data_IF_959659236278
#
_entry.id   IF_959659236278
#
_cell.length_a   1.000
_cell.length_b   1.000
_cell.length_c   1.000
_cell.angle_alpha   90.00
_cell.angle_beta   90.00
_cell.angle_gamma   90.00
#
_symmetry.space_group_name_H-M   'P 1'
#
loop_
_entity.id
_entity.type
_entity.pdbx_description
1 polymer ?
#
# COMPACT_ATOMS: atom_id res chain seq x y z
N UNK A 1 55.87 -9.12 -9.33
CA UNK A 1 54.73 -8.30 -8.41
C UNK A 1 56.05 -7.00 -7.23
N UNK A 2 55.97 -5.88 -7.59
CA UNK A 2 56.46 -5.40 -6.07
C UNK A 2 56.40 -5.16 -4.81
N UNK A 3 57.78 -5.38 -4.15
CA UNK A 3 57.55 -5.47 -2.76
C UNK A 3 56.22 -5.27 -1.88
N UNK A 4 56.22 -3.65 -2.79
CA UNK A 4 55.31 -2.67 -1.88
C UNK A 4 53.78 -3.30 -1.42
N UNK A 5 53.41 -4.54 -2.47
CA UNK A 5 52.01 -5.35 -2.29
C UNK A 5 51.92 -6.34 -0.84
N UNK A 6 53.38 -6.65 -0.13
CA UNK A 6 53.13 -7.79 0.68
C UNK A 6 52.86 -7.09 2.21
N UNK A 7 52.65 -5.76 2.49
CA UNK A 7 52.20 -5.22 3.64
C UNK A 7 50.70 -5.46 3.87
N UNK A 8 50.49 -6.18 5.45
CA UNK A 8 49.25 -6.79 5.87
C UNK A 8 48.13 -5.82 5.10
N UNK A 9 47.14 -6.85 4.31
CA UNK A 9 45.56 -5.89 4.32
C UNK A 9 45.38 -5.69 6.12
N UNK A 10 45.22 -3.96 6.10
CA UNK A 10 44.73 -4.04 7.44
C UNK A 10 43.44 -4.25 7.51
N UNK A 11 42.76 -5.06 7.02
CA UNK A 11 40.84 -5.61 7.13
C UNK A 11 39.87 -4.33 7.85
N UNK A 12 40.82 -3.66 8.67
CA UNK A 12 40.10 -2.87 9.83
C UNK A 12 39.97 -1.13 8.89
N UNK A 13 40.70 -1.09 8.09
CA UNK A 13 40.26 -0.04 7.08
C UNK A 13 39.40 -0.04 5.65
N UNK A 14 39.25 -1.35 5.53
CA UNK A 14 39.00 -1.74 4.57
C UNK A 14 37.17 -1.62 4.75
N UNK A 15 36.68 -0.60 4.07
CA UNK A 15 34.98 -0.13 4.25
C UNK A 15 34.61 -0.74 3.53
N UNK A 16 34.76 -1.38 2.10
CA UNK A 16 34.40 -2.33 0.93
C UNK A 16 34.89 -3.11 0.37
N UNK A 17 34.17 -4.47 0.27
CA UNK A 17 34.53 -5.49 -0.14
C UNK A 17 34.17 -6.40 -0.99
N UNK A 18 34.69 -5.98 -2.27
CA UNK A 18 33.91 -7.30 -3.40
C UNK A 18 34.49 -8.66 -3.61
N UNK A 19 33.24 -9.30 -3.25
CA UNK A 19 34.35 -10.80 -3.79
C UNK A 19 33.62 -11.44 -5.35
N UNK A 20 33.90 -11.82 -6.26
CA UNK A 20 33.74 -12.26 -7.09
C UNK A 20 33.70 -14.32 -7.27
N UNK A 21 32.59 -14.99 -8.17
CA UNK A 21 32.97 -16.17 -8.13
C UNK A 21 33.24 -16.75 -9.03
N UNK A 22 33.12 -15.93 -10.37
CA UNK A 22 33.84 -16.23 -11.73
C UNK A 22 35.00 -15.41 -12.23
N UNK A 23 35.64 -15.48 -12.26
CA UNK A 23 36.63 -14.94 -13.58
C UNK A 23 35.87 -13.28 -14.20
N UNK A 24 35.87 -12.39 -13.92
CA UNK A 24 35.05 -10.92 -14.29
C UNK A 24 35.89 -9.82 -14.08
N UNK A 25 35.95 -8.62 -15.16
CA UNK A 25 36.62 -7.71 -15.12
C UNK A 25 35.01 -6.22 -14.71
N UNK A 26 35.30 -5.84 -13.19
CA UNK A 26 34.73 -4.90 -12.45
C UNK A 26 35.64 -3.82 -12.75
N UNK A 27 34.36 -2.74 -13.23
CA UNK A 27 34.83 -1.08 -13.11
C UNK A 27 33.96 -1.28 -12.06
N UNK A 28 34.70 0.05 -11.50
CA UNK A 28 34.22 0.90 -10.33
C UNK A 28 34.33 2.64 -10.64
N UNK A 29 32.97 3.04 -10.89
CA UNK A 29 33.35 4.10 -10.59
C UNK A 29 32.61 4.94 -9.27
N UNK A 30 33.48 5.35 -8.67
CA UNK A 30 33.10 6.15 -7.77
C UNK A 30 33.38 8.19 -7.83
N UNK A 31 31.82 8.13 -7.60
CA UNK A 31 31.18 9.60 -7.23
C UNK A 31 31.40 10.21 -5.70
N UNK A 32 31.58 11.36 -5.87
CA UNK A 32 31.90 12.39 -4.49
C UNK A 32 30.51 12.42 -4.21
N UNK A 33 29.38 11.86 -3.68
CA UNK A 33 28.42 12.53 -3.03
C UNK A 33 28.51 13.79 -2.00
N UNK A 34 27.58 15.19 -2.64
CA UNK A 34 28.30 15.99 -1.30
C UNK A 34 27.33 15.66 -0.20
N UNK A 35 27.41 16.20 0.59
CA UNK A 35 27.55 16.06 2.07
C UNK A 35 25.88 15.95 1.66
N UNK A 36 25.12 14.66 2.15
CA UNK A 36 23.44 14.64 2.34
C UNK A 36 23.21 15.80 3.04
N UNK A 37 22.64 16.67 2.64
CA UNK A 37 21.10 17.47 3.01
C UNK A 37 19.96 16.48 3.76
N UNK A 38 20.32 16.66 5.20
CA UNK A 38 19.16 15.73 5.74
C UNK A 38 18.37 15.47 5.34
N UNK A 39 18.22 13.83 4.72
CA UNK A 39 17.06 13.82 3.92
C UNK A 39 15.29 13.84 4.69
N UNK A 40 14.53 15.06 3.60
CA UNK A 40 13.29 15.28 4.57
C UNK A 40 12.81 14.12 4.67
N UNK A 41 13.05 13.08 3.81
CA UNK A 41 11.88 11.69 3.78
C UNK A 41 12.56 10.29 3.11
N UNK A 42 12.53 9.44 3.72
CA UNK A 42 13.43 8.52 3.15
C UNK A 42 12.51 7.12 3.27
N UNK A 43 12.34 6.13 1.83
CA UNK A 43 11.67 4.91 1.90
C UNK A 43 12.67 4.12 2.30
N UNK A 44 12.16 3.37 3.17
CA UNK A 44 13.34 2.43 4.35
C UNK A 44 12.79 0.92 3.55
N UNK A 45 11.40 0.60 3.21
CA UNK A 45 11.34 -0.69 2.12
C UNK A 45 10.39 -0.32 1.02
N UNK A 46 9.87 -0.75 -0.21
CA UNK A 46 9.38 -0.78 -1.08
C UNK A 46 8.68 -2.22 -1.52
N UNK A 47 7.23 -2.06 -1.23
CA UNK A 47 6.83 -3.23 -2.10
C UNK A 47 5.64 -3.36 -2.78
N UNK A 48 6.30 -3.43 -4.52
CA UNK A 48 5.18 -3.26 -5.26
C UNK A 48 4.85 -4.89 -6.22
N UNK A 49 3.39 -4.70 -6.21
CA UNK A 49 2.72 -5.70 -6.67
C UNK A 49 2.02 -5.35 -8.34
N UNK A 50 2.35 -6.04 -9.15
CA UNK A 50 1.62 -5.62 -10.68
C UNK A 50 1.03 -7.10 -10.82
N UNK A 51 -0.51 -7.41 -11.45
CA UNK A 51 -0.80 -7.96 -11.99
C UNK A 51 -0.79 -7.81 -13.93
N UNK A 52 -0.50 -8.47 -14.43
CA UNK A 52 -0.75 -8.37 -16.03
C UNK A 52 -2.40 -8.56 -16.42
N UNK A 53 -2.66 -8.02 -17.11
CA UNK A 53 -4.33 -8.76 -18.14
C UNK A 53 -3.30 -8.80 -19.15
N UNK A 54 -4.10 -10.12 -19.76
CA UNK A 54 -3.94 -10.83 -21.32
C UNK A 54 -4.02 -9.81 -22.30
N UNK A 55 -4.70 -8.58 -22.04
CA UNK A 55 -4.70 -7.34 -22.89
C UNK A 55 -3.95 -6.84 -23.09
N UNK A 56 -2.52 -6.40 -22.54
CA UNK A 56 -1.38 -5.76 -22.61
C UNK A 56 -1.49 -4.15 -20.95
N UNK A 57 -2.88 -4.83 -20.45
CA UNK A 57 -2.56 -3.70 -19.17
C UNK A 57 -2.08 -4.49 -18.10
N UNK A 58 -1.60 -3.49 -17.01
CA UNK A 58 -1.09 -3.66 -15.74
C UNK A 58 -1.79 -2.81 -15.01
N UNK A 59 -2.02 -3.36 -13.60
CA UNK A 59 -2.58 -2.82 -12.69
C UNK A 59 -1.49 -2.75 -11.26
N UNK A 60 -0.95 -1.64 -11.16
CA UNK A 60 -0.03 -1.60 -9.71
C UNK A 60 -0.02 -1.47 -8.29
N UNK A 61 -0.06 -2.37 -7.28
CA UNK A 61 -0.09 -1.51 -6.41
C UNK A 61 0.82 -1.36 -5.54
N UNK A 62 1.09 -0.11 -4.75
CA UNK A 62 2.95 0.09 -4.49
C UNK A 62 2.16 0.52 -2.55
N UNK A 63 3.19 0.00 -2.00
CA UNK A 63 3.14 0.38 -0.43
C UNK A 63 4.64 0.36 -0.22
N UNK A 64 4.63 1.39 0.15
CA UNK A 64 5.84 2.32 0.61
C UNK A 64 6.13 2.70 2.29
N UNK A 65 7.04 1.82 2.76
CA UNK A 65 7.12 2.32 4.42
C UNK A 65 8.53 3.63 4.38
N UNK A 66 7.68 4.79 5.00
CA UNK A 66 8.47 6.12 4.88
C UNK A 66 9.04 6.28 6.04
N UNK A 67 10.34 6.77 6.19
CA UNK A 67 10.88 7.32 7.36
C UNK A 67 10.38 8.57 7.43
N UNK A 68 9.41 9.45 7.56
CA UNK A 68 9.21 10.95 7.57
C UNK A 68 9.93 11.84 8.34
N UNK A 69 10.79 12.78 7.69
CA UNK A 69 11.11 13.85 8.25
C UNK A 69 10.35 15.21 8.63
N UNK A 70 10.55 15.69 7.53
CA UNK A 70 9.86 17.72 7.41
C UNK A 70 9.44 17.13 6.13
N UNK A 71 9.42 16.25 5.09
CA UNK A 71 8.83 16.26 3.96
C UNK A 71 7.13 16.41 4.27
N UNK A 72 6.43 17.06 3.44
CA UNK A 72 4.92 17.35 3.23
C UNK A 72 4.03 16.39 2.28
N UNK A 73 5.07 16.21 1.16
CA UNK A 73 4.57 15.86 -0.16
C UNK A 73 5.71 14.61 -0.49
N UNK A 74 4.49 13.69 -0.84
CA UNK A 74 5.24 12.73 -1.99
C UNK A 74 4.86 12.75 -3.17
N UNK A 75 5.68 13.20 -4.33
CA UNK A 75 5.58 13.36 -5.42
C UNK A 75 6.29 12.31 -6.43
N UNK A 76 4.63 11.28 -7.09
CA UNK A 76 5.45 10.26 -8.06
C UNK A 76 5.27 10.83 -9.25
N UNK A 77 5.95 10.27 -10.47
CA UNK A 77 5.86 10.53 -11.80
C UNK A 77 4.93 9.21 -12.15
N UNK A 78 4.28 8.66 -12.81
CA UNK A 78 3.46 7.68 -13.63
C UNK A 78 4.25 7.30 -14.76
N UNK A 79 4.62 6.43 -15.17
CA UNK A 79 4.43 5.67 -16.09
C UNK A 79 3.76 5.95 -17.28
N UNK A 80 3.99 6.48 -18.54
CA UNK A 80 3.38 7.15 -19.72
C UNK A 80 1.84 6.22 -19.73
N UNK A 81 0.87 6.94 -19.83
CA UNK A 81 -0.60 6.50 -20.60
C UNK A 81 -0.90 6.26 -19.01
N UNK A 82 -0.16 6.32 -17.86
CA UNK A 82 -1.23 5.56 -16.68
C UNK A 82 -2.05 6.26 -16.34
N UNK A 83 -3.06 5.84 -15.30
CA UNK A 83 -4.21 6.33 -15.00
C UNK A 83 -4.46 6.27 -13.11
N UNK A 84 -3.86 6.83 -12.55
CA UNK A 84 -3.69 6.76 -10.91
C UNK A 84 -5.56 6.62 -10.72
N UNK A 85 -5.53 5.29 -9.22
CA UNK A 85 -6.87 5.29 -8.32
C UNK A 85 -6.84 5.51 -7.08
N UNK A 86 -5.80 5.57 -6.29
CA UNK A 86 -6.31 5.70 -5.04
C UNK A 86 -4.99 5.69 -4.21
N UNK A 87 -4.82 6.44 -3.01
CA UNK A 87 -3.95 6.43 -2.25
C UNK A 87 -4.71 6.12 -0.96
N UNK A 88 -3.60 5.76 0.18
CA UNK A 88 -3.42 5.76 1.75
C UNK A 88 -2.35 5.86 2.67
N UNK A 89 -2.29 6.46 3.41
CA UNK A 89 -1.24 6.54 4.62
C UNK A 89 -1.89 5.77 5.77
N UNK A 90 -1.75 4.98 5.83
CA UNK A 90 -1.88 4.52 7.40
C UNK A 90 -3.14 3.21 7.35
N UNK A 91 -3.22 3.22 6.13
CA UNK A 91 -4.74 3.05 6.23
C UNK A 91 -5.85 3.78 5.72
N UNK A 92 -5.80 5.21 5.64
CA UNK A 92 -6.69 6.35 5.49
C UNK A 92 -6.39 6.64 4.32
N UNK A 93 -7.41 6.51 3.50
CA UNK A 93 -7.64 6.94 2.73
C UNK A 93 -7.29 9.12 2.10
N UNK A 94 -6.65 9.05 1.44
CA UNK A 94 -6.61 10.43 0.99
C UNK A 94 -6.37 11.13 -0.87
N UNK A 95 -6.61 12.43 -0.75
CA UNK A 95 -7.01 12.71 -2.28
C UNK A 95 -5.48 13.55 -2.51
N UNK A 96 -4.73 12.65 -3.11
CA UNK A 96 -3.51 13.45 -4.39
C UNK A 96 -4.67 14.61 -5.37
N UNK A 97 -3.19 15.23 -5.70
CA UNK A 97 -3.56 16.40 -6.82
C UNK A 97 -2.62 16.03 -7.63
N UNK A 98 -3.01 16.27 -8.91
CA UNK A 98 -2.08 16.34 -10.24
C UNK A 98 -1.32 17.61 -10.09
N UNK A 99 0.29 17.96 -10.23
CA UNK A 99 0.81 18.68 -10.09
C UNK A 99 1.98 19.20 -11.32
N UNK A 100 2.30 19.59 -12.06
CA UNK A 100 3.12 19.38 -13.46
C UNK A 100 2.93 17.91 -14.14
N UNK A 101 2.49 17.38 -13.72
CA UNK A 101 2.38 16.20 -14.46
C UNK A 101 2.68 14.59 -13.07
N UNK A 102 2.97 15.30 -12.24
CA UNK A 102 3.17 14.17 -11.03
C UNK A 102 1.67 13.95 -9.87
N UNK A 103 1.78 13.27 -9.80
CA UNK A 103 0.69 12.65 -8.78
C UNK A 103 0.98 13.38 -6.79
N UNK A 104 0.57 13.98 -6.89
CA UNK A 104 1.10 14.49 -5.23
C UNK A 104 0.13 14.17 -3.83
N UNK A 105 1.06 13.44 -3.20
CA UNK A 105 0.69 12.88 -2.37
C UNK A 105 0.56 13.23 -0.90
N UNK A 106 -0.35 14.07 -0.12
CA UNK A 106 -0.13 14.46 1.09
C UNK A 106 0.25 14.05 2.11
N UNK A 107 1.64 14.21 3.05
CA UNK A 107 2.11 13.41 4.14
C UNK A 107 1.83 13.85 4.76
N UNK A 108 0.96 13.33 6.34
CA UNK A 108 0.94 14.13 7.65
C UNK A 108 2.15 13.79 8.58
N UNK A 109 2.37 14.73 9.20
CA UNK A 109 3.22 14.37 10.65
C UNK A 109 3.08 13.50 11.19
N UNK A 110 3.74 12.12 11.46
CA UNK A 110 3.78 11.46 12.67
C UNK A 110 3.99 11.92 13.75
N UNK A 111 3.01 12.00 14.54
CA UNK A 111 3.80 12.70 16.16
C UNK A 111 4.53 11.13 16.69
N UNK A 112 5.43 10.89 16.41
CA UNK A 112 6.13 10.17 17.44
C UNK A 112 7.79 10.52 16.50
N UNK A 113 9.15 10.74 17.59
CA UNK A 113 10.58 11.16 16.73
C UNK A 113 10.80 9.90 15.62
N UNK A 114 10.74 9.02 15.59
CA UNK A 114 10.86 7.71 14.80
C UNK A 114 9.83 6.93 14.20
N UNK A 115 8.73 7.18 14.33
CA UNK A 115 7.31 6.81 13.54
C UNK A 115 7.24 6.63 11.83
N UNK A 116 8.07 5.57 11.60
CA UNK A 116 7.37 5.02 10.16
C UNK A 116 6.29 5.52 9.18
N UNK A 117 5.59 5.98 8.52
CA UNK A 117 4.40 5.97 7.59
C UNK A 117 4.05 5.00 6.33
N UNK A 118 3.14 4.06 6.54
CA UNK A 118 3.00 3.11 5.50
C UNK A 118 2.21 4.59 4.39
N UNK A 119 2.62 4.57 3.04
CA UNK A 119 1.79 5.01 2.54
C UNK A 119 1.86 4.01 1.25
N UNK A 120 0.20 3.96 0.49
CA UNK A 120 -0.27 2.76 -0.08
C UNK A 120 -0.84 3.55 -2.02
N UNK A 121 -0.62 3.27 -2.52
CA UNK A 121 -1.30 3.60 -3.98
C UNK A 121 -1.83 2.50 -5.03
N UNK A 122 -2.52 2.53 -6.23
CA UNK A 122 -2.99 2.12 -6.95
C UNK A 122 -3.32 2.73 -8.05
N UNK A 123 -2.34 2.71 -9.44
CA UNK A 123 -2.30 3.08 -10.53
C UNK A 123 -2.59 1.96 -11.72
N UNK A 124 -3.02 2.21 -12.44
CA UNK A 124 -3.25 1.18 -14.00
C UNK A 124 -2.12 1.31 -14.95
N UNK A 125 -1.11 0.83 -15.84
CA UNK A 125 -0.08 1.15 -16.64
C UNK A 125 -0.26 0.18 -17.53
N UNK A 126 0.28 0.66 -19.16
CA UNK A 126 -0.14 0.00 -20.33
C UNK A 126 1.50 -0.90 -19.99
N UNK A 127 1.91 -2.15 -21.19
CA UNK A 127 2.83 -2.97 -20.99
C UNK A 127 3.54 -2.83 -22.23
N UNK A 128 2.49 -2.22 -23.26
CA UNK A 128 2.46 -2.66 -24.41
C UNK A 128 1.34 -3.31 -24.95
N UNK A 129 1.28 -4.04 -26.82
CA UNK A 129 0.90 -5.58 -27.12
C UNK A 129 1.94 -5.73 -28.22
N UNK A 130 2.21 -7.08 -28.16
CA UNK A 130 2.73 -7.91 -28.81
C UNK A 130 3.69 -8.77 -28.04
N UNK A 131 4.82 -9.40 -28.56
CA UNK A 131 5.46 -10.43 -27.79
C UNK A 131 6.39 -9.57 -26.67
N UNK A 132 7.18 -8.47 -27.44
CA UNK A 132 8.14 -7.77 -26.54
C UNK A 132 7.25 -6.60 -25.62
N UNK A 133 7.14 -6.81 -24.10
CA UNK A 133 6.71 -6.47 -23.52
C UNK A 133 7.48 -5.04 -22.52
N UNK A 134 7.18 -3.83 -22.06
CA UNK A 134 8.07 -3.12 -21.11
C UNK A 134 7.03 -2.93 -20.06
N UNK A 135 7.37 -3.16 -18.90
CA UNK A 135 6.92 -2.86 -17.65
C UNK A 135 7.60 -1.78 -16.98
N UNK A 136 7.17 -0.53 -16.61
CA UNK A 136 7.56 0.67 -16.48
C UNK A 136 7.44 0.74 -14.66
N UNK A 137 7.27 0.98 -13.64
CA UNK A 137 7.29 1.06 -12.85
C UNK A 137 7.00 2.76 -12.21
N UNK A 138 6.60 3.28 -10.98
CA UNK A 138 6.12 4.99 -10.70
C UNK A 138 8.00 4.85 -10.73
N UNK A 139 7.99 6.23 -11.26
CA UNK A 139 9.49 6.88 -10.76
C UNK A 139 8.88 7.84 -9.05
N UNK A 140 9.73 7.49 -7.96
CA UNK A 140 9.07 8.58 -6.43
C UNK A 140 9.93 8.97 -6.25
N UNK A 141 10.13 10.21 -6.06
CA UNK A 141 10.64 11.57 -5.70
C UNK A 141 11.59 11.51 -4.15
N UNK A 142 12.00 9.94 -3.84
CA UNK A 142 12.75 10.17 -2.40
C UNK A 142 13.31 8.90 -2.85
N UNK A 143 14.87 9.18 -1.83
CA UNK A 143 15.56 7.80 -1.64
C UNK A 143 14.83 6.58 -1.59
N UNK A 144 15.19 5.20 -1.89
CA UNK A 144 14.60 4.16 -1.78
C UNK A 144 15.39 2.82 -1.75
N UNK A 145 14.82 2.08 -0.57
CA UNK A 145 16.18 0.58 0.43
C UNK A 145 14.95 -0.29 -0.14
N UNK A 146 15.55 -1.44 -0.14
CA UNK A 146 15.14 -2.59 -0.94
C UNK A 146 13.68 -3.08 -0.99
N UNK A 147 13.54 -2.41 -2.19
CA UNK A 147 12.79 -2.90 -3.15
C UNK A 147 12.32 -4.12 -3.64
N UNK A 148 11.26 -4.52 -3.62
CA UNK A 148 10.74 -6.12 -4.16
C UNK A 148 9.20 -5.63 -4.61
N UNK A 149 9.49 -5.89 -6.01
CA UNK A 149 8.59 -6.43 -7.10
C UNK A 149 8.33 -7.87 -7.58
N UNK A 150 7.08 -8.00 -7.28
CA UNK A 150 6.21 -9.30 -7.54
C UNK A 150 5.08 -8.74 -8.99
N UNK A 151 5.18 -9.36 -9.77
CA UNK A 151 4.41 -9.17 -11.14
C UNK A 151 4.25 -10.93 -11.38
N UNK A 152 2.58 -10.48 -11.23
CA UNK A 152 1.41 -11.77 -11.69
C UNK A 152 1.08 -11.75 -13.09
N UNK A 153 1.44 -13.23 -13.90
CA UNK A 153 1.45 -13.11 -14.99
C UNK A 153 0.04 -14.23 -15.64
N UNK A 154 -0.94 -14.30 -16.28
CA UNK A 154 -2.12 -14.52 -16.45
C UNK A 154 -1.41 -16.13 -17.11
N UNK A 155 -2.12 -17.09 -17.01
CA UNK A 155 -1.95 -18.66 -17.43
C UNK A 155 -1.63 -18.64 -19.10
N UNK A 156 -0.88 -19.00 -19.60
CA UNK A 156 -1.34 -19.39 -21.13
C UNK A 156 0.35 -18.75 -21.52
N UNK A 157 0.85 -17.69 -21.05
CA UNK A 157 1.93 -16.68 -21.42
C UNK A 157 3.14 -17.45 -21.04
N UNK A 158 4.04 -17.91 -21.92
CA UNK A 158 5.52 -18.17 -21.24
C UNK A 158 6.06 -16.62 -21.72
N UNK A 159 6.88 -16.52 -20.64
CA UNK A 159 7.64 -15.32 -20.23
C UNK A 159 9.43 -15.68 -20.18
N UNK A 160 9.72 -14.70 -20.64
CA UNK A 160 11.06 -14.86 -20.51
C UNK A 160 11.76 -13.17 -20.21
N UNK A 161 12.74 -13.68 -19.32
CA UNK A 161 13.22 -12.23 -19.32
C UNK A 161 13.97 -11.54 -20.07
N UNK A 162 14.20 -10.35 -20.53
CA UNK A 162 15.54 -9.40 -20.49
C UNK A 162 16.20 -8.98 -19.43
N UNK A 163 16.97 -9.74 -18.75
CA UNK A 163 17.98 -9.26 -17.60
C UNK A 163 18.72 -8.18 -17.59
N UNK A 164 19.13 -8.13 -18.97
CA UNK A 164 20.36 -6.56 -19.41
C UNK A 164 19.55 -5.23 -19.57
N UNK A 165 18.11 -4.80 -19.86
CA UNK A 165 17.38 -4.20 -20.37
C UNK A 165 16.74 -3.92 -19.23
N UNK A 166 16.47 -4.72 -18.30
CA UNK A 166 15.40 -4.37 -17.02
C UNK A 166 16.78 -3.88 -16.27
N UNK A 167 15.88 -2.76 -15.22
CA UNK A 167 16.64 -2.43 -14.33
C UNK A 167 16.96 -2.52 -12.99
N UNK A 168 16.18 -3.48 -12.50
CA UNK A 168 15.63 -4.37 -11.29
C UNK A 168 16.51 -5.92 -11.66
N UNK A 169 17.02 -6.48 -10.53
CA UNK A 169 17.63 -7.79 -10.38
C UNK A 169 16.47 -8.78 -10.55
N UNK A 170 16.47 -9.77 -11.44
CA UNK A 170 15.61 -10.94 -11.65
C UNK A 170 16.08 -12.13 -10.50
N UNK A 171 14.95 -12.55 -10.22
CA UNK A 171 14.96 -13.76 -9.07
C UNK A 171 14.40 -15.05 -9.57
N UNK A 172 15.40 -15.71 -10.48
CA UNK A 172 14.70 -16.97 -11.07
C UNK A 172 14.21 -17.88 -9.98
N UNK A 173 13.67 -18.09 -9.49
CA UNK A 173 12.87 -18.89 -8.81
C UNK A 173 11.95 -20.16 -9.76
N UNK A 174 12.86 -21.36 -10.04
CA UNK A 174 12.58 -22.54 -10.73
C UNK A 174 10.66 -22.67 -10.10
N UNK A 175 10.11 -22.03 -10.65
CA UNK A 175 8.70 -22.39 -10.30
C UNK A 175 8.35 -23.90 -9.72
N UNK A 176 8.14 -23.37 -8.80
CA UNK A 176 7.58 -24.64 -7.56
C UNK A 176 6.25 -24.25 -7.89
N UNK A 177 5.69 -25.04 -8.50
CA UNK A 177 4.06 -25.17 -9.02
C UNK A 177 3.98 -24.69 -7.77
N UNK A 178 2.91 -24.03 -7.38
CA UNK A 178 1.94 -24.57 -6.00
C UNK A 178 1.60 -25.65 -5.94
N UNK A 179 1.55 -26.23 -5.06
CA UNK A 179 0.99 -27.59 -5.38
C UNK A 179 -0.58 -27.61 -5.02
N UNK A 180 -1.12 -26.35 -5.79
CA UNK A 180 -2.55 -26.26 -6.45
C UNK A 180 -2.49 -25.17 -7.24
N UNK A 181 -1.28 -25.44 -8.40
CA UNK A 181 -1.21 -24.98 -9.59
C UNK A 181 -2.06 -25.02 -10.59
N UNK A 182 -3.02 -23.52 -10.65
CA UNK A 182 -4.27 -23.43 -11.75
C UNK A 182 -4.41 -24.04 -13.06
N UNK A 183 -4.24 -25.27 -13.32
CA UNK A 183 -4.64 -25.87 -14.67
C UNK A 183 -5.88 -25.13 -15.24
N UNK A 184 -6.18 -24.70 -15.71
CA UNK A 184 -7.50 -24.55 -16.59
C UNK A 184 -7.45 -25.78 -18.02
N UNK A 185 -8.11 -26.73 -17.57
CA UNK A 185 -7.92 -28.03 -17.85
C UNK A 185 -8.84 -27.95 -19.25
N UNK A 186 -8.98 -27.41 -20.37
CA UNK A 186 -9.61 -27.62 -21.41
C UNK A 186 -9.87 -29.46 -21.69
N UNK A 187 -11.05 -29.50 -20.73
CA UNK A 187 -11.30 -31.08 -21.55
C UNK A 187 -10.67 -32.14 -20.88
N UNK A 188 -11.24 -32.81 -20.48
CA UNK A 188 -10.58 -34.34 -20.62
C UNK A 188 -9.98 -35.17 -18.60
N UNK A 189 -10.28 -34.99 -17.86
CA UNK A 189 -10.53 -36.52 -16.60
C UNK A 189 -9.27 -36.54 -15.83
N UNK A 190 -9.74 -35.95 -14.63
CA UNK A 190 -8.96 -36.14 -13.27
C UNK A 190 -7.62 -34.95 -12.61
N UNK A 191 -8.45 -34.75 -11.55
CA UNK A 191 -8.11 -33.77 -10.33
C UNK A 191 -8.76 -32.41 -10.44
N UNK A 192 -9.36 -32.10 -9.51
CA UNK A 192 -10.05 -30.85 -9.28
C UNK A 192 -9.25 -29.99 -8.94
N UNK A 193 -9.23 -28.80 -10.22
CA UNK A 193 -8.28 -27.56 -9.73
C UNK A 193 -8.69 -26.69 -8.91
N UNK A 194 -8.31 -26.06 -8.16
CA UNK A 194 -8.44 -24.95 -7.41
C UNK A 194 -8.68 -23.73 -8.11
N UNK A 195 -10.37 -23.33 -8.05
CA UNK A 195 -10.57 -22.38 -9.07
C UNK A 195 -9.63 -21.13 -8.78
N UNK A 196 -9.59 -19.95 -9.47
CA UNK A 196 -9.08 -19.12 -9.52
C UNK A 196 -10.20 -17.92 -8.04
N UNK A 197 -10.96 -18.16 -8.48
CA UNK A 197 -12.11 -17.54 -7.24
C UNK A 197 -11.79 -18.32 -5.75
N UNK A 198 -11.52 -19.90 -5.74
CA UNK A 198 -10.69 -20.05 -4.36
C UNK A 198 -9.51 -19.20 -3.54
N UNK A 199 -8.82 -19.01 -4.27
CA UNK A 199 -7.42 -18.77 -4.45
C UNK A 199 -7.39 -16.97 -3.82
N UNK A 200 -8.94 -16.28 -4.32
CA UNK A 200 -9.04 -14.65 -4.23
C UNK A 200 -9.77 -15.40 -3.11
N UNK A 201 -10.38 -15.74 -2.91
CA UNK A 201 -11.23 -15.87 -1.57
C UNK A 201 -10.31 -16.06 -0.43
N UNK A 202 -9.47 -17.00 -0.81
CA UNK A 202 -8.92 -17.74 0.57
C UNK A 202 -7.52 -16.30 1.10
N UNK A 203 -7.04 -15.29 0.19
CA UNK A 203 -6.43 -14.08 0.29
C UNK A 203 -7.52 -13.27 0.89
N UNK A 204 -8.43 -12.94 0.03
CA UNK A 204 -9.50 -12.32 1.00
C UNK A 204 -9.20 -12.38 2.31
N UNK A 205 -9.71 -13.86 2.67
CA UNK A 205 -10.10 -13.81 3.95
C UNK A 205 -8.63 -13.78 4.92
N UNK A 206 -7.63 -13.71 4.81
CA UNK A 206 -6.23 -13.52 5.02
C UNK A 206 -6.30 -11.99 5.13
N UNK A 207 -6.24 -11.39 4.14
CA UNK A 207 -5.98 -9.72 3.87
C UNK A 207 -7.19 -9.45 5.06
N UNK A 208 -8.41 -9.77 4.94
CA UNK A 208 -9.45 -9.14 6.21
C UNK A 208 -8.88 -9.64 7.68
N UNK A 209 -8.65 -11.00 7.63
CA UNK A 209 -7.74 -11.06 9.27
C UNK A 209 -6.65 -9.73 9.50
N UNK A 210 -5.85 -9.90 8.74
CA UNK A 210 -4.47 -8.92 9.18
C UNK A 210 -5.66 -7.56 9.67
N UNK A 211 -5.91 -7.10 8.75
CA UNK A 211 -7.00 -5.44 9.04
C UNK A 211 -7.25 -6.08 10.11
N UNK A 212 -8.72 -6.78 10.86
CA UNK A 212 -9.03 -7.15 11.91
C UNK A 212 -7.90 -6.92 12.84
N UNK A 213 -6.96 -7.61 12.93
CA UNK A 213 -5.67 -7.60 13.66
C UNK A 213 -5.22 -6.22 13.77
N UNK A 214 -4.78 -5.84 13.18
CA UNK A 214 -4.22 -4.05 13.15
C UNK A 214 -5.14 -2.97 13.64
N UNK A 215 -6.62 -3.40 13.64
CA UNK A 215 -7.40 -2.84 14.07
C UNK A 215 -7.98 -3.07 15.48
N UNK A 216 -7.16 -4.47 16.11
CA UNK A 216 -7.36 -4.34 17.65
C UNK A 216 -6.35 -3.92 18.37
N UNK A 217 -5.61 -4.10 17.25
CA UNK A 217 -3.72 -2.61 17.56
C UNK A 217 -4.19 -1.41 17.64
N UNK A 218 -5.15 -1.02 17.15
CA UNK A 218 -5.22 0.74 16.94
C UNK A 218 -6.11 1.27 18.04
N UNK A 219 -7.25 0.35 17.95
CA UNK A 219 -8.31 0.38 19.50
C UNK A 219 -7.76 0.24 20.88
N UNK A 220 -7.09 -0.78 20.95
CA UNK A 220 -6.00 -0.39 21.85
C UNK A 220 -4.74 0.27 22.10
N UNK A 221 -4.43 0.95 21.34
CA UNK A 221 -3.36 1.87 21.43
C UNK A 221 -4.22 3.16 21.67
N UNK A 222 -5.32 3.28 20.84
CA UNK A 222 -5.94 4.71 20.52
C UNK A 222 -6.55 5.20 22.49
N UNK A 223 -6.94 3.91 23.09
CA UNK A 223 -7.36 3.93 24.20
C UNK A 223 -6.08 4.02 25.56
N UNK A 224 -4.68 3.16 25.51
CA UNK A 224 -3.45 4.00 26.04
C UNK A 224 -3.55 5.81 25.72
N UNK A 225 -3.62 5.74 24.53
CA UNK A 225 -3.21 7.52 24.11
C UNK A 225 -4.04 8.30 24.68
N UNK A 226 -5.47 7.51 24.92
CA UNK A 226 -6.69 8.63 26.32
C UNK A 226 -6.05 8.10 27.23
N UNK A 227 -5.84 7.33 27.74
CA UNK A 227 -5.19 7.03 29.66
C UNK A 227 -4.43 8.22 29.69
N UNK A 228 -3.42 8.31 28.73
CA UNK A 228 -1.99 9.52 28.32
C UNK A 228 -2.22 10.69 28.31
N UNK A 229 -3.62 11.13 28.39
CA UNK A 229 -4.36 12.28 27.74
C UNK A 229 -4.00 12.94 25.75
N UNK A 230 -3.35 12.08 25.24
CA UNK A 230 -2.70 12.49 24.12
C UNK A 230 -3.75 12.42 23.15
N UNK A 231 -4.82 13.20 23.42
CA UNK A 231 -5.98 13.59 22.47
C UNK A 231 -5.76 13.27 21.16
N UNK A 232 -5.15 13.95 20.28
CA UNK A 232 -5.60 13.99 19.17
C UNK A 232 -4.85 12.39 18.21
N UNK A 233 -4.04 12.27 19.05
CA UNK A 233 -3.35 10.84 18.79
C UNK A 233 -4.42 9.74 18.79
N UNK A 234 -4.62 9.69 19.95
CA UNK A 234 -6.18 8.76 20.01
C UNK A 234 -6.70 8.62 19.17
N UNK A 235 -7.37 9.98 18.82
CA UNK A 235 -8.23 10.11 17.72
C UNK A 235 -7.74 9.62 16.68
N UNK A 236 -6.83 9.84 16.13
CA UNK A 236 -6.17 9.03 14.65
C UNK A 236 -6.18 7.40 15.06
N UNK A 237 -5.85 7.11 16.05
CA UNK A 237 -5.59 5.74 16.26
C UNK A 237 -7.18 5.05 16.13
N UNK A 238 -7.92 5.42 16.54
CA UNK A 238 -9.57 5.32 16.83
C UNK A 238 -10.26 5.58 15.53
N UNK A 239 -9.75 6.59 14.68
CA UNK A 239 -9.96 6.31 13.47
C UNK A 239 -9.03 4.83 12.37
N UNK A 240 -8.14 4.97 12.18
CA UNK A 240 -7.77 3.44 11.52
C UNK A 240 -8.40 2.58 11.69
N UNK A 241 -8.89 2.25 13.32
CA UNK A 241 -9.13 1.44 14.14
C UNK A 241 -10.66 0.78 12.95
N UNK A 242 -11.63 2.14 13.38
CA UNK A 242 -12.74 2.19 12.45
C UNK A 242 -12.68 1.83 11.13
N UNK A 243 -11.60 2.15 10.45
CA UNK A 243 -11.67 1.88 8.92
C UNK A 243 -11.11 0.76 8.61
N UNK A 244 -9.81 0.13 9.25
CA UNK A 244 -9.32 -1.26 9.60
C UNK A 244 -10.60 -2.19 9.47
N UNK A 245 -12.04 -2.17 10.03
CA UNK A 245 -12.45 -3.17 10.79
C UNK A 245 -13.75 -3.05 9.93
N UNK A 246 -13.92 -2.59 8.81
CA UNK A 246 -14.97 -2.18 8.00
C UNK A 246 -15.84 -3.69 6.90
N UNK A 247 -14.85 -4.73 7.35
CA UNK A 247 -15.19 -6.11 7.21
C UNK A 247 -15.91 -7.33 8.39
N UNK A 248 -15.92 -6.16 9.48
CA UNK A 248 -16.22 -7.09 10.91
C UNK A 248 -17.66 -5.95 11.45
N UNK A 249 -19.06 -6.49 11.35
CA UNK A 249 -19.57 -5.26 11.55
C UNK A 249 -19.83 -5.50 13.23
N UNK A 250 -19.19 -6.45 14.65
CA UNK A 250 -19.67 -6.00 15.44
C UNK A 250 -18.37 -4.88 16.37
N UNK A 251 -17.05 -5.59 15.58
CA UNK A 251 -15.61 -4.51 15.82
C UNK A 251 -15.70 -3.55 15.36
N UNK A 252 -16.39 -3.05 13.99
CA UNK A 252 -16.87 -1.63 13.70
C UNK A 252 -17.52 -0.88 14.05
N UNK A 253 -18.72 -1.51 14.55
CA UNK A 253 -19.36 -0.27 15.48
C UNK A 253 -18.98 -0.17 17.15
N UNK A 254 -18.42 -1.22 17.94
CA UNK A 254 -17.46 -0.85 18.90
C UNK A 254 -16.77 0.16 18.50
N UNK A 255 -16.00 0.08 17.30
CA UNK A 255 -15.00 1.47 17.56
C UNK A 255 -15.54 2.40 16.67
N UNK A 256 -16.52 2.52 16.24
CA UNK A 256 -17.43 3.48 15.81
C UNK A 256 -17.72 4.51 17.30
N UNK A 257 -18.11 3.63 18.22
CA UNK A 257 -18.76 4.11 19.13
C UNK A 257 -17.61 4.78 20.18
N UNK A 258 -16.41 3.70 20.19
CA UNK A 258 -15.15 4.77 20.92
C UNK A 258 -14.60 5.67 20.38
N UNK A 259 -14.77 5.99 18.41
CA UNK A 259 -14.27 7.28 18.51
C UNK A 259 -15.31 8.00 18.68
N UNK A 260 -16.82 8.06 18.17
CA UNK A 260 -17.41 8.71 18.53
C UNK A 260 -18.01 9.54 19.98
N UNK A 261 -17.62 8.91 20.82
CA UNK A 261 -17.22 9.06 22.29
C UNK A 261 -16.39 10.25 22.39
N UNK A 262 -15.03 9.75 21.88
CA UNK A 262 -13.71 10.89 21.89
C UNK A 262 -14.11 11.93 21.27
N UNK A 263 -14.56 12.04 19.70
CA UNK A 263 -15.48 13.27 19.08
C UNK A 263 -15.43 14.27 19.67
N UNK A 264 -17.07 13.34 20.21
CA UNK A 264 -17.84 14.59 21.16
C UNK A 264 -17.22 15.33 22.50
N UNK A 265 -16.71 14.27 22.90
CA UNK A 265 -15.61 14.31 24.07
C UNK A 265 -14.18 16.05 23.72
N UNK A 266 -13.86 15.75 23.03
CA UNK A 266 -13.27 16.69 22.14
C UNK A 266 -14.05 17.97 21.57
N UNK A 267 -15.21 17.95 21.17
CA UNK A 267 -16.02 19.12 20.52
C UNK A 267 -16.33 19.85 21.90
N UNK A 268 -17.16 19.05 22.87
CA UNK A 268 -17.27 19.50 24.05
C UNK A 268 -16.62 20.29 24.74
N UNK A 269 -15.42 20.00 25.15
CA UNK A 269 -13.91 20.48 25.77
C UNK A 269 -13.65 21.89 24.74
N UNK A 270 -13.75 21.97 23.10
CA UNK A 270 -13.49 22.91 22.46
C UNK A 270 -14.85 23.85 22.80
N UNK A 271 -15.73 24.03 22.65
CA UNK A 271 -16.83 24.91 23.01
C UNK A 271 -16.69 24.74 24.35
N UNK A 272 -16.68 24.60 25.71
CA UNK A 272 -16.00 25.39 26.58
C UNK A 272 -14.93 26.40 26.82
N UNK A 273 -13.72 25.58 25.92
CA UNK A 273 -12.57 26.20 25.57
C UNK A 273 -12.82 27.64 25.17
N UNK A 274 -13.57 27.68 23.86
CA UNK A 274 -14.12 29.18 23.54
C UNK A 274 -14.91 29.73 23.73
N UNK A 275 -16.25 29.50 24.84
CA UNK A 275 -16.72 30.29 25.67
C UNK A 275 -16.33 31.20 26.84
N UNK A 276 -15.27 30.21 27.11
CA UNK A 276 -14.48 30.73 28.31
C UNK A 276 -13.19 31.77 27.63
N UNK A 277 -12.68 31.72 26.57
CA UNK A 277 -12.26 32.76 25.67
C UNK A 277 -12.59 34.21 25.63
N UNK A 278 -14.21 33.66 24.93
CA UNK A 278 -15.61 34.94 24.82
C UNK A 278 -15.75 35.55 26.34
N UNK A 279 -15.82 34.81 27.10
CA UNK A 279 -16.42 35.32 28.60
C UNK A 279 -15.58 36.77 28.98
N UNK A 280 -13.99 35.91 28.90
CA UNK A 280 -13.19 36.98 29.24
C UNK A 280 -12.33 37.66 28.52
N UNK A 281 -12.22 37.93 26.95
CA UNK A 281 -12.24 38.54 25.72
C UNK A 281 -13.51 39.81 26.51
N UNK A 282 -14.55 39.47 27.01
CA UNK A 282 -15.18 40.49 27.14
C UNK A 282 -15.50 40.73 28.99
N UNK A 283 -14.12 40.22 29.47
CA UNK A 283 -13.88 41.23 31.00
C UNK A 283 -15.39 40.19 31.98
N UNK A 284 -15.37 39.07 31.66
CA UNK A 284 -16.35 38.71 32.50
C UNK A 284 -15.33 37.34 32.81
N UNK A 285 -14.66 37.62 34.24
CA UNK A 285 -14.23 36.22 35.00
C UNK A 285 -14.68 36.18 35.90
N UNK A 286 -14.96 34.67 36.07
CA UNK A 286 -15.19 33.63 37.61
C UNK A 286 -14.58 32.91 37.55
N UNK A 287 -14.79 33.22 39.23
CA UNK A 287 -13.90 31.81 40.01
C UNK A 287 -14.15 30.33 39.52
N UNK A 288 -14.81 30.18 38.77
CA UNK A 288 -15.50 28.59 38.00
C UNK A 288 -14.79 29.01 36.72
N UNK A 289 -14.62 30.05 35.65
CA UNK A 289 -13.66 30.00 34.74
C UNK A 289 -11.50 30.07 35.00
N UNK A 290 -11.30 30.56 36.13
CA UNK A 290 -10.04 30.19 36.61
C UNK A 290 -9.94 28.93 37.20
N UNK A 291 -10.90 28.19 38.05
CA UNK A 291 -10.76 26.87 37.99
C UNK A 291 -10.44 26.05 37.18
N UNK A 292 -11.61 26.51 35.98
CA UNK A 292 -11.54 25.22 34.85
C UNK A 292 -9.64 25.56 33.96
N UNK A 293 -9.53 26.75 34.10
CA UNK A 293 -8.25 27.22 33.52
C UNK A 293 -7.07 26.37 34.15
N UNK A 294 -7.30 26.02 35.61
CA UNK A 294 -6.16 26.09 36.47
C UNK A 294 -6.33 24.06 35.98
N UNK A 295 -7.56 23.38 35.92
CA UNK A 295 -7.45 22.19 35.62
C UNK A 295 -6.78 22.12 34.10
N UNK A 296 -7.36 22.59 33.11
CA UNK A 296 -6.56 22.43 32.04
C UNK A 296 -6.05 23.42 30.87
N UNK A 297 -4.53 23.81 31.75
CA UNK A 297 -3.80 25.40 31.16
C UNK A 297 -3.81 25.25 29.32
N UNK A 298 -4.84 26.43 29.26
CA UNK A 298 -4.30 26.69 27.37
C UNK A 298 -2.74 27.57 27.48
N UNK A 299 -2.51 26.16 27.12
CA UNK A 299 -1.56 26.02 25.96
C UNK A 299 -1.55 26.75 24.90
N UNK A 300 -1.24 28.27 24.32
CA UNK A 300 -0.83 28.63 23.41
C UNK A 300 -0.45 28.08 21.95
N UNK A 301 -1.12 27.40 21.02
CA UNK A 301 -0.08 27.13 19.72
C UNK A 301 -0.06 25.29 20.07
N UNK A 302 -0.17 24.42 20.83
CA UNK A 302 0.16 23.11 20.80
C UNK A 302 -1.25 22.42 21.36
N UNK A 303 -1.79 21.35 20.54
CA UNK A 303 -3.33 21.47 21.03
C UNK A 303 -3.11 20.68 22.24
N UNK A 304 -4.59 21.14 22.96
CA UNK A 304 -4.28 21.03 24.39
C UNK A 304 -4.31 19.19 24.66
N UNK A 305 -3.55 18.90 25.21
CA UNK A 305 -3.52 17.74 25.70
C UNK A 305 -3.98 17.60 27.07
N UNK A 306 -5.06 16.54 27.66
CA UNK A 306 -5.53 16.61 28.64
C UNK A 306 -6.23 14.96 28.91
N UNK A 307 -6.45 14.79 30.49
CA UNK A 307 -6.87 13.18 30.62
C UNK A 307 -8.45 13.28 30.75
N UNK A 308 -8.89 11.93 30.86
CA UNK A 308 -10.40 11.67 31.23
C UNK A 308 -10.72 12.41 32.73
N UNK A 309 -9.95 12.48 33.56
CA UNK A 309 -10.01 13.10 34.93
C UNK A 309 -9.79 14.29 34.88
N UNK A 310 -9.29 15.10 34.08
CA UNK A 310 -9.58 16.74 34.19
C UNK A 310 -10.66 16.94 33.26
N UNK A 311 -11.06 16.53 31.66
CA UNK A 311 -12.46 16.57 31.70
C UNK A 311 -13.50 16.41 32.38
N UNK A 312 -13.38 15.26 33.34
CA UNK A 312 -14.46 15.26 34.55
C UNK A 312 -14.43 16.21 35.40
N UNK A 313 -13.48 17.21 35.75
CA UNK A 313 -13.44 17.93 36.65
C UNK A 313 -14.00 19.37 36.29
N UNK A 314 -13.00 19.79 34.46
CA UNK A 314 -14.03 20.97 33.83
C UNK A 314 -15.71 20.70 33.98
N UNK A 315 -15.83 19.35 33.12
CA UNK A 315 -17.30 18.97 33.31
C UNK A 315 -18.08 19.44 34.44
N UNK A 316 -17.79 18.94 35.71
CA UNK A 316 -18.57 19.28 36.99
C UNK A 316 -18.93 20.68 37.72
N UNK A 317 -17.31 21.24 36.75
CA UNK A 317 -17.81 23.03 37.22
C UNK A 317 -19.13 23.68 36.30
N UNK A 318 -19.31 22.65 35.24
CA UNK A 318 -20.49 23.49 34.44
C UNK A 318 -21.87 23.01 35.40
N UNK A 319 -22.99 23.61 34.97
CA UNK A 319 -24.21 23.59 35.00
C UNK A 319 -24.46 22.37 34.38
N UNK A 320 -25.32 21.71 34.85
CA UNK A 320 -26.33 20.68 34.01
C UNK A 320 -26.86 21.33 32.48
N UNK A 321 -27.35 22.20 32.76
CA UNK A 321 -28.18 23.00 31.55
C UNK A 321 -26.84 23.52 30.41
N UNK A 322 -25.73 23.75 30.99
CA UNK A 322 -24.36 24.01 29.89
C UNK A 322 -24.06 22.95 29.61
N UNK A 323 -23.78 21.61 29.97
CA UNK A 323 -23.54 20.53 29.89
C UNK A 323 -23.97 19.92 28.86
N UNK A 324 -25.67 20.02 29.02
CA UNK A 324 -26.40 19.46 27.83
C UNK A 324 -26.35 20.14 26.93
N UNK A 325 -26.48 21.65 26.53
CA UNK A 325 -26.36 22.44 25.41
C UNK A 325 -24.82 22.07 25.05
N UNK A 326 -23.71 21.79 25.39
CA UNK A 326 -22.98 21.47 25.09
C UNK A 326 -22.74 20.43 24.10
N UNK A 327 -23.16 19.35 24.91
CA UNK A 327 -23.79 18.14 24.13
C UNK A 327 -24.04 17.73 23.13
N UNK A 328 -25.42 19.11 23.02
CA UNK A 328 -26.09 18.53 21.61
C UNK A 328 -25.67 19.24 20.62
N UNK A 329 -24.64 20.24 21.11
CA UNK A 329 -23.87 21.21 20.35
C UNK A 329 -23.13 20.30 19.76
N UNK A 330 -22.17 19.71 20.28
CA UNK A 330 -20.87 18.52 20.43
C UNK A 330 -21.43 17.24 19.39
N UNK A 331 -22.61 17.07 19.43
CA UNK A 331 -22.97 15.88 18.54
C UNK A 331 -23.34 16.63 16.97
N UNK A 332 -23.69 17.67 16.67
CA UNK A 332 -24.02 18.03 15.74
C UNK A 332 -23.02 18.48 14.65
N UNK A 333 -21.76 18.57 15.51
CA UNK A 333 -20.46 19.23 15.08
C UNK A 333 -19.99 18.30 14.31
N UNK A 334 -19.89 16.83 15.36
CA UNK A 334 -19.50 15.18 14.37
C UNK A 334 -20.04 15.19 13.98
N UNK A 335 -21.53 15.04 14.22
CA UNK A 335 -22.17 14.88 12.55
C UNK A 335 -22.19 15.70 11.27
N UNK A 336 -22.21 16.47 11.58
CA UNK A 336 -21.62 17.32 9.96
C UNK A 336 -20.11 17.22 9.81
N UNK A 337 -18.90 17.06 10.98
CA UNK A 337 -17.52 16.78 10.16
C UNK A 337 -17.59 14.87 9.87
N UNK A 338 -18.04 14.15 10.17
CA UNK A 338 -18.70 12.40 9.67
C UNK A 338 -19.08 12.56 8.08
N UNK A 339 -19.91 13.11 8.08
CA UNK A 339 -20.76 13.62 6.73
C UNK A 339 -19.85 14.40 5.47
N UNK A 340 -18.68 14.65 6.03
CA UNK A 340 -17.66 15.45 5.13
C UNK A 340 -16.64 14.20 4.69
N UNK A 341 -16.44 13.58 5.71
CA UNK A 341 -15.09 12.97 6.02
C UNK A 341 -15.24 12.09 5.10
N UNK A 342 -16.99 11.13 5.02
CA UNK A 342 -17.30 10.25 3.90
C UNK A 342 -17.17 10.21 2.33
N UNK A 343 -17.15 11.69 2.23
CA UNK A 343 -17.24 12.00 0.52
C UNK A 343 -15.51 11.48 -0.15
N UNK A 344 -14.59 11.51 0.83
CA UNK A 344 -13.28 11.25 0.89
C UNK A 344 -12.64 9.66 0.37
N UNK A 345 -13.63 9.13 0.72
CA UNK A 345 -13.66 7.45 0.60
C UNK A 345 -13.08 7.15 -0.72
N UNK A 346 -11.62 6.57 -0.16
CA UNK A 346 -10.79 5.79 -1.70
C UNK A 346 -11.14 4.65 -1.12
N UNK A 347 -11.70 3.80 -2.79
CA UNK A 347 -12.33 2.36 -3.01
C UNK A 347 -10.44 1.65 -2.77
N UNK A 348 -10.34 0.81 -2.07
CA UNK A 348 -9.46 -0.35 -2.00
C UNK A 348 -9.01 -1.21 -2.36
N UNK A 349 -8.73 -1.20 -3.78
CA UNK A 349 -8.72 -2.76 -4.93
C UNK A 349 -7.66 -3.52 -4.23
N UNK A 350 -8.36 -5.37 -4.25
CA UNK A 350 -7.61 -6.03 -3.92
C UNK A 350 -7.04 -6.80 -4.93
N UNK A 351 -5.77 -7.12 -5.56
CA UNK A 351 -5.27 -7.88 -6.28
C UNK A 351 -5.09 -9.31 -6.01
N UNK A 352 -5.77 -9.82 -6.87
CA UNK A 352 -6.07 -11.50 -6.75
C UNK A 352 -4.91 -12.67 -6.70
N UNK A 353 -3.14 -11.41 -6.92
CA UNK A 353 -2.47 -12.67 -6.99
C UNK A 353 -1.81 -13.82 -7.67
N UNK A 354 -2.90 -14.04 -8.74
CA UNK A 354 -3.05 -15.32 -9.33
C UNK A 354 -2.54 -15.39 -10.81
N UNK A 355 -1.48 -16.14 -10.78
CA UNK A 355 -0.54 -17.16 -12.17
C UNK A 355 0.77 -17.28 -11.78
N UNK A 356 1.67 -17.06 -13.02
CA UNK A 356 2.94 -17.26 -12.89
C UNK A 356 3.46 -16.34 -12.41
N UNK A 357 4.35 -16.50 -11.22
CA UNK A 357 4.82 -15.18 -10.18
C UNK A 357 6.28 -15.16 -10.71
N UNK A 358 6.84 -13.67 -10.64
CA UNK A 358 8.27 -13.25 -11.16
C UNK A 358 8.49 -11.96 -9.84
N UNK A 359 9.35 -12.15 -9.21
CA UNK A 359 9.85 -11.60 -8.43
C UNK A 359 11.15 -10.87 -8.73
N UNK A 360 11.63 -9.77 -8.45
CA UNK A 360 12.58 -8.58 -8.46
C UNK A 360 12.99 -7.88 -7.44
N UNK A 361 14.22 -7.21 -7.29
CA UNK A 361 14.63 -6.87 -6.02
C UNK A 361 15.41 -5.83 -6.55
N UNK A 362 15.63 -4.21 -6.06
CA UNK A 362 16.74 -3.48 -5.62
C UNK A 362 16.91 -3.17 -4.07
N UNK A 363 18.64 -3.10 -4.19
CA UNK A 363 18.63 -2.74 -2.87
C UNK A 363 18.85 -1.60 -2.75
N UNK A 364 19.25 -0.80 -3.74
CA UNK A 364 19.38 1.40 -3.03
C UNK A 364 18.72 1.32 -4.72
N UNK A 365 17.88 2.51 -4.62
CA UNK A 365 17.49 3.69 -5.29
C UNK A 365 17.91 4.92 -5.08
N UNK A 366 18.11 5.19 -5.83
CA UNK A 366 18.69 7.11 -5.94
C UNK A 366 17.12 7.94 -6.10
N UNK A 367 17.08 8.65 -5.20
CA UNK A 367 15.67 9.81 -6.34
C UNK A 367 16.07 10.28 -7.66
N UNK A 368 14.61 9.68 -7.96
CA UNK A 368 14.38 10.05 -9.58
C UNK A 368 14.83 8.68 -10.28
N UNK A 369 15.37 7.72 -9.78
CA UNK A 369 15.60 6.14 -10.45
C UNK A 369 14.18 5.79 -11.60
N UNK A 370 15.15 5.09 -12.49
CA UNK A 370 13.97 4.19 -13.46
C UNK A 370 14.06 2.79 -13.00
N UNK A 371 12.43 2.84 -12.74
CA UNK A 371 12.25 0.96 -12.57
C UNK A 371 11.59 0.30 -13.86
N UNK A 372 12.27 -0.29 -14.11
CA UNK A 372 11.82 -0.84 -15.76
C UNK A 372 12.22 -2.03 -15.67
N UNK A 373 10.54 -3.70 -16.10
CA UNK A 373 11.71 -4.80 -16.37
C UNK A 373 10.99 -5.14 -17.97
N UNK A 374 11.95 -5.64 -18.50
CA UNK A 374 11.71 -5.98 -19.96
C UNK A 374 11.30 -7.45 -20.42
N UNK A 375 10.50 -8.27 -21.02
CA UNK A 375 10.09 -9.26 -20.97
C UNK A 375 9.38 -9.53 -22.11
N UNK A 376 9.82 -11.19 -22.84
CA UNK A 376 8.91 -11.43 -23.69
C UNK A 376 7.75 -12.40 -23.61
N UNK A 377 7.12 -11.90 -24.10
CA UNK A 377 5.05 -12.68 -23.75
C UNK A 377 4.77 -13.72 -25.22
N UNK A 378 5.37 -14.84 -24.90
CA UNK A 378 4.94 -15.53 -25.95
C UNK A 378 3.64 -16.56 -25.54
N UNK A 379 2.56 -16.62 -25.96
CA UNK A 379 1.20 -17.41 -26.11
C UNK A 379 1.97 -18.97 -25.97
N UNK A 380 1.37 -19.55 -24.82
CA UNK A 380 1.79 -21.10 -24.18
C UNK A 380 1.36 -22.10 -25.68
N UNK A 381 2.07 -22.13 -26.41
CA UNK A 381 1.62 -23.09 -27.61
C UNK A 381 0.52 -24.31 -27.39
N UNK A 382 -0.52 -23.79 -27.63
CA UNK A 382 -1.66 -25.22 -27.92
C UNK A 382 -0.85 -26.17 -28.81
N UNK A 383 -0.33 -26.93 -29.03
CA UNK A 383 0.47 -27.26 -29.72
C UNK A 383 -0.77 -28.41 -30.64
N UNK A 384 -1.44 -28.00 -31.47
CA UNK A 384 -2.54 -28.96 -32.11
C UNK A 384 -1.71 -30.06 -32.42
N UNK A 385 -2.82 -30.71 -31.93
CA UNK A 385 -1.85 -32.04 -32.20
C UNK A 385 -2.13 -32.56 -33.49
N UNK A 386 -1.15 -32.15 -34.68
CA UNK A 386 -1.10 -32.90 -35.85
C UNK A 386 -1.65 -33.86 -36.22
N UNK A 387 -1.33 -34.97 -35.47
CA UNK A 387 -1.62 -36.86 -34.70
C UNK A 387 -3.01 -36.45 -35.02
N UNK A 388 -3.63 -35.71 -34.45
CA UNK A 388 -5.22 -35.51 -34.36
C UNK A 388 -5.72 -35.11 -35.99
N UNK A 389 -5.42 -34.26 -36.84
CA UNK A 389 -5.46 -33.72 -38.08
C UNK A 389 -5.11 -35.39 -38.86
N UNK A 390 -4.21 -35.77 -38.84
CA UNK A 390 -3.81 -37.25 -39.84
C UNK A 390 -5.04 -38.00 -39.33
N UNK A 391 -5.41 -38.43 -38.07
CA UNK A 391 -6.19 -39.20 -37.74
C UNK A 391 -7.54 -38.92 -38.22
N UNK A 392 -8.24 -37.25 -38.90
CA UNK A 392 -9.39 -36.99 -39.10
C UNK A 392 -8.69 -36.84 -40.77
N UNK A 393 -8.07 -36.82 -41.67
CA UNK A 393 -7.62 -36.39 -42.92
C UNK A 393 -8.15 -38.51 -43.04
N UNK A 394 -7.54 -39.04 -42.46
CA UNK A 394 -7.34 -40.89 -43.01
C UNK A 394 -9.34 -41.07 -42.71
N UNK A 395 -9.87 -40.85 -41.57
CA UNK A 395 -10.87 -41.12 -41.48
C UNK A 395 -12.22 -40.20 -42.70
N UNK A 396 -11.60 -39.10 -43.09
CA UNK A 396 -12.32 -38.50 -44.50
C UNK A 396 -12.30 -39.72 -45.68
N UNK A 397 -10.68 -40.03 -45.71
CA UNK A 397 -10.30 -41.19 -46.73
C UNK A 397 -11.24 -42.18 -46.86
N UNK A 398 -11.28 -42.82 -45.41
CA UNK A 398 -12.07 -44.42 -45.31
C UNK A 398 -13.35 -43.84 -45.86
N UNK A 399 -14.34 -42.79 -45.52
CA UNK A 399 -15.86 -42.37 -45.63
C UNK A 399 -15.76 -42.28 -47.04
N UNK A 400 -14.36 -41.63 -47.58
CA UNK A 400 -14.42 -41.39 -48.96
C UNK A 400 -14.39 -42.64 -50.13
N UNK A 401 -14.10 -43.89 -49.42
CA UNK A 401 -13.71 -45.02 -50.07
C UNK A 401 -14.81 -46.03 -49.83
N UNK A 402 -15.57 -45.84 -48.79
CA UNK A 402 -16.93 -46.32 -48.63
C UNK A 402 -18.29 -45.79 -49.23
N UNK A 403 -17.70 -44.30 -49.64
CA UNK A 403 -18.81 -43.99 -50.54
C UNK A 403 -18.92 -44.65 -51.61
N UNK A 404 -17.48 -44.75 -52.68
CA UNK A 404 -17.48 -45.41 -54.01
C UNK A 404 -17.56 -46.69 -54.15
N UNK A 405 -17.45 -47.68 -52.71
CA UNK A 405 -18.08 -49.06 -52.79
C UNK A 405 -19.70 -48.96 -52.69
N UNK A 406 -19.90 -47.97 -52.44
CA UNK A 406 -21.56 -48.49 -52.78
C UNK A 406 -22.02 -48.36 -53.67
N UNK A 407 -22.79 -49.88 -54.18
CA UNK A 407 -23.80 -49.59 -55.43
C UNK A 407 -25.14 -48.73 -55.57
N UNK A 408 -25.00 -48.22 -56.99
CA UNK A 408 -25.41 -46.91 -57.29
C UNK A 408 -27.26 -47.58 -57.22
N UNK A 409 -28.06 -46.72 -56.54
CA UNK A 409 -29.58 -46.78 -56.42
C UNK A 409 -29.99 -47.24 -57.76
N UNK A 410 -30.65 -48.49 -57.84
CA UNK A 410 -31.80 -48.39 -59.26
C UNK A 410 -32.78 -47.33 -59.54
#
# INVERSE_FOLDING_TARGET
>A
MPRSLKGALNLEETQLVFRSVKPATLSVDAQIQEIASVVDAQVIEGEFSTELSGSGNAVTYVRLRLRQGDERELRVTLPKDSKFWSAFIDGKGVLPWEDNGEVVIPLEKNPGEDSASVVEFYYQSSVGKGEDMTLAGPDIDLPMENLKWTVYVPAGLEIEVDEDDSTVTYHEEKPVLPQGGISVSSRGGGQVPQSASKVYLDNEYKIQQRQTQKAEQMLEFGNQLIAQGEQRQARRALESAYKLSQNDAAFNEDARVQLQKLKTQQAMMGINIIRNNFLISNGVVSQQIEQQQAAIPLQQGKGVNYTQAQVKQVMELNTVEDNSAFRRLAERIVRQQEAIEAEAGAIQATLPGVGQVLRFSQSVQGKGGELRVVFTAKAAGAGFPTEKLGLLLLLFIALGLIRLAAPKPE
#
